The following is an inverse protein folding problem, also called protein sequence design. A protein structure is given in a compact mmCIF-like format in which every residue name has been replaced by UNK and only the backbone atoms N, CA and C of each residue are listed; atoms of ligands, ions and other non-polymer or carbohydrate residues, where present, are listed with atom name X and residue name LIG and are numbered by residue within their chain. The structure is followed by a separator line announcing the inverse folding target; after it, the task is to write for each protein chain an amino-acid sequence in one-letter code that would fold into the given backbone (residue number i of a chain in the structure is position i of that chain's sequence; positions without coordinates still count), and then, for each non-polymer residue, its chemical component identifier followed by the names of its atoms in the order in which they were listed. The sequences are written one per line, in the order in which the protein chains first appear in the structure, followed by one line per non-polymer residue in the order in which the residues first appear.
data_IF_636070994230
#
_entry.id   IF_636070994230
#
_cell.length_a   1.000
_cell.length_b   1.000
_cell.length_c   1.000
_cell.angle_alpha   90.00
_cell.angle_beta   90.00
_cell.angle_gamma   90.00
#
_symmetry.space_group_name_H-M   'P 1'
#
loop_
_entity.id
_entity.type
_entity.pdbx_description
1 polymer ?
#
# COMPACT_ATOMS: atom_id res chain seq x y z
N UNK A 1 14.78 -4.21 -0.78
CA UNK A 1 14.49 -3.46 -2.39
C UNK A 1 14.24 -2.02 -2.30
N UNK A 2 15.18 -1.41 -3.34
CA UNK A 2 15.45 -0.33 -3.70
C UNK A 2 14.55 0.32 -4.63
N UNK A 3 13.94 1.98 -4.30
CA UNK A 3 13.35 2.54 -5.58
C UNK A 3 13.28 2.25 -6.73
N UNK A 4 14.78 2.34 -7.38
CA UNK A 4 15.00 1.78 -8.59
C UNK A 4 15.07 0.64 -9.55
N UNK A 5 14.41 -0.30 -8.50
CA UNK A 5 14.26 -1.56 -8.72
C UNK A 5 12.26 -1.83 -9.10
N UNK A 6 11.37 -0.93 -8.44
CA UNK A 6 9.70 -0.69 -8.73
C UNK A 6 9.49 0.66 -9.39
N UNK A 7 10.33 1.44 -9.38
CA UNK A 7 10.14 2.13 -10.24
C UNK A 7 9.82 2.62 -11.64
N UNK A 8 9.03 3.42 -12.11
CA UNK A 8 8.87 3.66 -14.16
C UNK A 8 10.14 4.90 -14.34
N UNK A 9 11.17 4.03 -15.26
CA UNK A 9 11.76 4.99 -15.98
C UNK A 9 11.64 5.94 -17.16
N UNK A 10 10.58 5.83 -17.66
CA UNK A 10 10.05 6.82 -18.83
C UNK A 10 9.32 7.17 -18.05
N UNK A 11 9.67 8.31 -17.66
CA UNK A 11 9.00 9.53 -17.52
C UNK A 11 8.51 10.68 -18.36
N UNK A 12 7.17 10.70 -18.79
CA UNK A 12 6.35 12.18 -19.47
C UNK A 12 6.29 13.00 -18.86
N UNK A 13 6.71 14.33 -19.35
CA UNK A 13 5.91 15.54 -18.37
C UNK A 13 5.76 16.35 -19.65
N UNK A 14 5.31 17.89 -19.18
CA UNK A 14 4.94 19.03 -19.36
C UNK A 14 6.12 20.73 -19.26
N UNK A 15 5.58 21.07 -19.89
CA UNK A 15 6.48 22.07 -19.77
C UNK A 15 5.39 23.34 -18.85
N UNK A 16 5.79 24.29 -18.34
CA UNK A 16 5.17 24.81 -17.07
C UNK A 16 4.16 25.99 -17.66
N UNK A 17 4.74 26.12 -19.37
CA UNK A 17 3.45 27.07 -19.92
C UNK A 17 2.68 26.20 -20.77
N UNK A 18 3.06 25.29 -20.64
CA UNK A 18 1.79 24.53 -21.62
C UNK A 18 0.70 24.08 -21.45
N UNK A 19 -0.27 24.36 -21.84
CA UNK A 19 -1.90 23.96 -21.84
C UNK A 19 -2.08 23.25 -21.02
N UNK A 20 -3.43 23.11 -20.25
CA UNK A 20 -4.18 21.98 -19.66
C UNK A 20 -4.90 20.94 -20.76
N UNK A 21 -5.50 21.61 -21.58
CA UNK A 21 -5.68 20.50 -22.47
C UNK A 21 -4.53 19.70 -23.05
N UNK A 22 -3.28 20.35 -23.65
CA UNK A 22 -1.85 19.71 -23.88
C UNK A 22 -1.59 18.69 -22.68
N UNK A 23 -1.54 18.64 -21.56
CA UNK A 23 -1.23 17.87 -20.31
C UNK A 23 -2.14 16.81 -20.51
N UNK A 24 -3.72 16.72 -20.68
CA UNK A 24 -4.76 16.12 -20.70
C UNK A 24 -4.67 14.86 -21.56
N UNK A 25 -4.12 15.55 -22.88
CA UNK A 25 -4.12 14.77 -24.10
C UNK A 25 -2.76 13.87 -23.77
N UNK A 26 -1.63 14.25 -23.33
CA UNK A 26 -0.60 13.70 -22.88
C UNK A 26 -0.98 12.63 -21.85
N UNK A 27 -1.41 12.50 -20.84
CA UNK A 27 -2.07 11.98 -19.59
C UNK A 27 -2.93 10.88 -20.34
N UNK A 28 -3.98 11.25 -21.05
CA UNK A 28 -4.67 9.82 -21.50
C UNK A 28 -3.79 9.04 -22.71
N UNK A 29 -3.13 9.80 -23.43
CA UNK A 29 -2.37 8.95 -24.67
C UNK A 29 -1.35 7.62 -23.66
N UNK A 30 -0.83 8.34 -23.00
CA UNK A 30 0.17 7.65 -21.82
C UNK A 30 -0.47 6.73 -20.91
N UNK A 31 -1.81 6.54 -20.80
CA UNK A 31 -2.37 6.33 -19.83
C UNK A 31 -1.96 6.34 -17.98
N UNK A 32 -1.65 7.38 -17.74
CA UNK A 32 -1.35 8.08 -16.50
C UNK A 32 -1.86 9.01 -15.79
N UNK A 33 -1.79 8.81 -14.20
CA UNK A 33 -2.59 9.67 -13.62
C UNK A 33 -2.53 10.83 -13.55
N UNK A 34 -0.96 11.36 -13.55
CA UNK A 34 0.08 12.56 -13.32
C UNK A 34 1.28 12.55 -14.01
N UNK A 35 1.61 13.68 -14.09
CA UNK A 35 3.13 14.00 -14.44
C UNK A 35 3.62 15.03 -14.09
N UNK A 36 5.37 15.19 -13.82
CA UNK A 36 5.88 16.22 -13.77
C UNK A 36 5.77 16.98 -14.79
N UNK A 37 5.95 18.59 -14.30
CA UNK A 37 6.07 19.70 -14.70
C UNK A 37 6.89 20.43 -14.57
N UNK A 38 8.21 20.52 -15.99
CA UNK A 38 9.70 21.42 -15.81
C UNK A 38 9.31 22.77 -16.11
N UNK A 39 10.19 23.27 -15.61
CA UNK A 39 10.75 24.96 -16.52
C UNK A 39 11.40 24.63 -17.46
N UNK A 40 11.42 26.22 -18.53
CA UNK A 40 12.52 26.08 -19.87
C UNK A 40 13.36 25.39 -19.31
N UNK A 41 14.30 25.39 -18.71
CA UNK A 41 15.35 25.04 -18.16
C UNK A 41 15.43 23.04 -17.81
N UNK A 42 14.50 22.88 -17.63
CA UNK A 42 14.25 21.28 -17.95
C UNK A 42 14.34 20.99 -16.62
N UNK A 43 14.46 21.75 -15.13
CA UNK A 43 14.31 21.56 -13.34
C UNK A 43 13.25 21.52 -13.48
N UNK A 44 12.56 19.93 -12.68
CA UNK A 44 11.30 20.26 -12.31
C UNK A 44 10.61 21.02 -11.17
N UNK A 45 9.73 21.80 -11.36
CA UNK A 45 9.12 22.54 -10.79
C UNK A 45 7.63 22.47 -10.07
N UNK A 46 7.14 21.22 -10.43
CA UNK A 46 5.63 21.33 -10.10
C UNK A 46 5.64 19.56 -10.77
N UNK A 47 4.37 18.94 -9.73
CA UNK A 47 3.49 17.55 -10.55
C UNK A 47 1.70 18.21 -10.69
N UNK A 48 2.05 17.55 -11.91
CA UNK A 48 0.38 17.91 -12.46
C UNK A 48 -0.44 16.58 -12.25
N UNK A 49 -1.20 16.41 -11.56
CA UNK A 49 -2.40 14.93 -11.14
C UNK A 49 -4.00 15.23 -12.09
N UNK A 50 -4.25 14.32 -11.97
CA UNK A 50 -5.89 13.89 -11.86
C UNK A 50 -6.63 14.46 -10.86
N UNK A 51 -6.47 14.68 -9.57
CA UNK A 51 -6.46 15.02 -8.21
C UNK A 51 -6.77 17.05 -8.21
N UNK A 52 -6.29 17.68 -9.12
CA UNK A 52 -5.82 19.08 -9.55
C UNK A 52 -6.70 19.13 -10.70
N UNK A 53 -6.80 18.41 -11.61
CA UNK A 53 -7.56 18.10 -12.68
C UNK A 53 -9.34 17.84 -12.60
N UNK A 54 -9.49 16.86 -11.56
CA UNK A 54 -10.72 16.48 -11.22
C UNK A 54 -11.54 17.98 -10.37
N UNK A 55 -10.94 18.72 -9.97
CA UNK A 55 -11.98 20.24 -9.52
C UNK A 55 -12.24 21.24 -10.45
N UNK A 56 -12.34 21.54 -11.86
CA UNK A 56 -11.98 22.04 -12.95
C UNK A 56 -14.10 22.53 -12.98
N UNK A 57 -13.78 23.93 -13.06
CA UNK A 57 -14.59 24.37 -13.68
C UNK A 57 -16.00 24.02 -14.95
N UNK A 58 -15.29 23.54 -15.80
CA UNK A 58 -15.23 22.91 -17.42
C UNK A 58 -16.38 21.44 -16.68
N UNK A 59 -16.41 20.91 -15.41
CA UNK A 59 -16.68 19.36 -15.06
C UNK A 59 -17.70 20.11 -14.07
N UNK A 60 -18.09 21.29 -14.00
CA UNK A 60 -18.58 21.84 -12.63
C UNK A 60 -18.42 20.89 -11.28
N UNK A 61 -17.33 20.89 -10.75
CA UNK A 61 -16.81 19.82 -10.00
C UNK A 61 -15.92 20.61 -9.06
N UNK A 62 -16.10 22.34 -9.02
CA UNK A 62 -15.56 22.81 -8.25
C UNK A 62 -16.25 22.79 -6.69
N UNK A 63 -15.19 23.52 -6.02
CA UNK A 63 -15.02 22.74 -4.19
C UNK A 63 -16.14 23.71 -3.80
N UNK A 64 -17.80 23.43 -3.78
CA UNK A 64 -18.57 24.38 -3.25
C UNK A 64 -18.17 24.32 -1.56
N UNK A 65 -18.40 25.21 -0.99
CA UNK A 65 -18.04 25.77 0.60
C UNK A 65 -18.99 26.49 1.22
N UNK A 66 -18.99 26.01 2.54
CA UNK A 66 -19.90 26.68 3.57
C UNK A 66 -19.98 28.37 3.48
N UNK A 67 -20.25 29.17 3.19
CA UNK A 67 -20.06 30.51 3.36
C UNK A 67 -18.46 31.38 4.37
N UNK A 68 -19.20 30.30 5.46
CA UNK A 68 -18.38 30.40 7.14
C UNK A 68 -16.80 30.59 6.42
N UNK A 69 -16.69 29.17 6.08
CA UNK A 69 -15.26 28.84 5.42
C UNK A 69 -14.48 29.52 4.59
N UNK A 70 -15.07 30.25 3.52
CA UNK A 70 -14.74 31.18 2.70
C UNK A 70 -14.37 32.39 3.45
N UNK A 71 -15.39 32.84 4.31
CA UNK A 71 -14.73 34.06 4.99
C UNK A 71 -13.68 33.74 6.18
N UNK A 72 -13.27 32.92 6.35
CA UNK A 72 -12.27 32.02 7.27
C UNK A 72 -10.98 32.46 6.47
N UNK A 73 -10.90 31.77 5.51
CA UNK A 73 -9.98 31.59 4.51
C UNK A 73 -9.27 32.93 4.00
N UNK A 74 -10.46 34.19 3.68
CA UNK A 74 -9.91 35.68 3.56
C UNK A 74 -9.51 35.40 1.77
N UNK A 75 -9.56 36.44 1.06
CA UNK A 75 -10.13 36.77 -0.20
C UNK A 75 -9.17 36.35 -1.26
N UNK A 76 -7.56 36.09 -0.29
CA UNK A 76 -6.61 35.86 -1.56
C UNK A 76 -6.52 33.98 -1.41
N UNK A 77 -6.50 33.21 -0.53
CA UNK A 77 -6.99 31.83 -1.07
C UNK A 77 -8.23 31.56 -1.65
N UNK A 78 -9.23 32.39 -1.97
CA UNK A 78 -10.28 32.50 -2.60
C UNK A 78 -9.85 32.48 -4.41
N UNK A 79 -9.38 33.59 -4.28
CA UNK A 79 -8.48 34.02 -5.54
C UNK A 79 -7.89 33.01 -6.17
N UNK A 80 -6.86 32.44 -5.22
CA UNK A 80 -6.15 30.86 -5.61
C UNK A 80 -6.90 29.84 -5.88
N UNK A 81 -7.63 29.71 -5.46
CA UNK A 81 -8.83 28.64 -5.43
C UNK A 81 -9.96 28.99 -7.20
N UNK A 82 -10.06 30.21 -7.32
CA UNK A 82 -10.57 30.48 -8.16
C UNK A 82 -9.60 30.24 -10.11
N UNK A 83 -8.67 30.71 -9.90
CA UNK A 83 -7.01 30.33 -10.65
C UNK A 83 -7.19 28.92 -10.98
N UNK A 84 -7.27 28.62 -9.88
CA UNK A 84 -6.64 26.87 -10.28
C UNK A 84 -8.05 26.43 -11.17
N UNK A 85 -9.37 26.63 -10.33
CA UNK A 85 -10.48 25.64 -11.34
C UNK A 85 -10.72 26.59 -12.70
N UNK A 86 -10.30 27.85 -12.85
CA UNK A 86 -10.77 28.37 -14.26
C UNK A 86 -9.41 28.56 -15.14
N UNK A 87 -8.08 28.68 -14.98
CA UNK A 87 -6.89 28.62 -15.43
C UNK A 87 -6.98 27.45 -16.94
N UNK A 88 -6.32 28.38 -17.63
CA UNK A 88 -6.01 27.08 -19.10
C UNK A 88 -4.55 26.94 -18.92
N UNK A 89 -3.95 26.95 -18.14
CA UNK A 89 -2.18 26.94 -18.05
C UNK A 89 -1.73 26.52 -16.69
N UNK A 90 -0.59 25.09 -17.08
CA UNK A 90 -0.25 24.14 -16.61
C UNK A 90 -0.10 24.78 -14.78
N UNK A 91 1.05 25.63 -15.08
CA UNK A 91 1.85 26.73 -14.10
C UNK A 91 0.68 27.17 -13.15
N UNK A 92 -0.39 27.15 -13.17
CA UNK A 92 -1.15 27.56 -12.59
C UNK A 92 -2.28 26.81 -11.52
N UNK A 93 -2.27 25.20 -12.37
CA UNK A 93 -2.87 24.17 -11.80
C UNK A 93 -2.12 22.94 -11.14
N UNK A 94 -1.02 23.16 -11.33
CA UNK A 94 0.32 21.72 -10.20
C UNK A 94 0.12 22.32 -9.20
N UNK A 95 0.58 21.01 -8.63
CA UNK A 95 1.41 21.25 -7.56
C UNK A 95 2.47 21.52 -7.07
N UNK A 96 2.85 22.79 -6.77
CA UNK A 96 4.30 23.07 -6.52
C UNK A 96 4.86 22.62 -5.31
N UNK A 97 6.43 22.62 -5.21
CA UNK A 97 7.29 22.09 -3.89
C UNK A 97 7.54 20.46 -4.04
N UNK A 98 7.41 20.07 -5.25
CA UNK A 98 7.91 18.57 -5.53
C UNK A 98 8.46 17.66 -4.50
N UNK A 99 7.52 17.09 -3.42
CA UNK A 99 8.35 15.81 -2.97
C UNK A 99 8.99 14.76 -3.78
N UNK A 100 10.40 14.62 -3.75
CA UNK A 100 11.06 13.64 -4.71
C UNK A 100 11.92 12.57 -3.55
N UNK A 101 12.53 11.95 -4.47
CA UNK A 101 13.24 10.75 -3.53
C UNK A 101 14.47 10.25 -4.69
N UNK A 102 15.34 9.61 -4.23
CA UNK A 102 16.30 8.90 -5.10
C UNK A 102 16.39 7.47 -5.06
N UNK A 103 17.00 7.27 -6.60
CA UNK A 103 16.80 5.86 -6.81
C UNK A 103 17.47 4.68 -6.06
N UNK A 104 18.51 5.35 -5.48
CA UNK A 104 18.87 4.22 -3.96
C UNK A 104 18.25 4.13 -2.88
N UNK A 105 17.42 5.04 -2.71
CA UNK A 105 16.62 4.81 -1.46
C UNK A 105 15.62 3.36 -1.44
N UNK A 106 15.66 3.40 -0.40
CA UNK A 106 14.82 1.98 0.19
C UNK A 106 13.04 2.11 -0.30
N UNK A 107 12.52 1.48 -0.57
CA UNK A 107 11.36 1.05 -1.07
C UNK A 107 10.30 1.39 0.15
N UNK A 108 10.41 1.51 1.59
CA UNK A 108 10.30 1.42 2.73
C UNK A 108 10.17 3.13 3.11
N UNK A 109 11.60 3.84 2.43
CA UNK A 109 11.40 5.48 2.57
C UNK A 109 10.64 5.95 1.89
N UNK A 110 10.60 5.54 0.66
CA UNK A 110 9.65 6.69 -0.36
C UNK A 110 8.08 5.65 -0.10
N UNK A 111 7.57 4.62 0.46
CA UNK A 111 6.28 4.51 1.32
C UNK A 111 5.87 5.50 2.14
N UNK A 112 7.00 5.73 3.22
CA UNK A 112 6.68 6.51 4.00
C UNK A 112 6.48 8.15 3.71
N UNK A 113 7.49 8.08 2.91
CA UNK A 113 7.09 10.05 2.33
C UNK A 113 5.86 10.23 1.50
N UNK A 114 5.17 8.93 0.64
CA UNK A 114 3.96 8.87 0.35
C UNK A 114 2.99 9.00 1.42
N UNK A 115 2.85 8.24 2.53
CA UNK A 115 2.36 8.47 3.41
C UNK A 115 1.73 9.77 4.49
N UNK A 116 3.30 10.68 4.77
CA UNK A 116 3.31 11.41 5.41
C UNK A 116 2.87 13.10 4.74
N UNK A 117 3.14 13.03 3.51
CA UNK A 117 2.96 13.93 2.63
C UNK A 117 1.26 13.80 2.03
N UNK A 118 0.52 12.96 2.30
CA UNK A 118 -0.50 12.12 1.64
C UNK A 118 -0.28 12.47 0.20
N UNK A 119 0.79 11.92 -0.61
CA UNK A 119 0.71 11.70 -2.55
C UNK A 119 0.81 10.29 -3.00
N UNK A 120 0.74 10.50 -3.72
CA UNK A 120 -0.01 9.15 -4.68
C UNK A 120 1.76 8.36 -5.34
N UNK A 121 2.92 9.49 -5.44
CA UNK A 121 3.67 9.27 -6.45
C UNK A 121 4.53 10.08 -6.50
N UNK A 122 5.73 10.33 -6.25
CA UNK A 122 7.06 10.78 -6.02
C UNK A 122 7.87 10.17 -7.10
N UNK A 123 8.60 11.89 -8.16
CA UNK A 123 9.59 11.85 -8.67
C UNK A 123 10.85 11.13 -8.23
N UNK A 124 11.44 10.28 -8.78
CA UNK A 124 12.81 9.82 -8.76
C UNK A 124 14.27 10.53 -9.39
N UNK A 125 14.52 10.88 -8.67
CA UNK A 125 16.12 12.16 -9.08
C UNK A 125 17.33 11.77 -8.88
N UNK A 126 18.35 11.92 -9.62
CA UNK A 126 19.68 11.40 -9.85
C UNK A 126 20.46 12.91 -10.48
N UNK A 127 21.18 13.40 -9.66
CA UNK A 127 22.35 15.16 -9.66
C UNK A 127 21.54 15.93 -10.13
N UNK A 128 20.31 16.00 -9.73
CA UNK A 128 19.01 17.05 -9.88
C UNK A 128 17.90 16.82 -10.86
N UNK A 129 18.28 15.50 -11.80
CA UNK A 129 17.41 15.06 -13.19
C UNK A 129 16.62 14.60 -12.43
N UNK A 130 14.89 14.70 -13.11
CA UNK A 130 14.27 13.28 -12.67
C UNK A 130 14.53 12.54 -13.72
N UNK A 131 14.66 11.28 -13.55
CA UNK A 131 15.22 9.42 -13.50
C UNK A 131 14.25 8.40 -13.84
N UNK A 132 13.11 8.38 -12.58
CA UNK A 132 12.03 7.79 -12.38
C UNK A 132 10.68 8.50 -11.89
N UNK A 133 9.75 7.68 -12.00
CA UNK A 133 8.84 7.92 -10.95
C UNK A 133 8.05 6.70 -10.68
N UNK A 134 8.16 7.14 -9.11
CA UNK A 134 7.39 5.69 -7.65
C UNK A 134 6.33 6.04 -7.57
N UNK A 135 5.28 5.21 -8.07
CA UNK A 135 3.70 5.57 -7.81
C UNK A 135 3.27 4.39 -6.62
N UNK A 136 2.28 4.56 -5.88
CA UNK A 136 1.53 3.61 -5.04
C UNK A 136 1.10 2.16 -6.09
N UNK A 137 0.89 2.66 -7.42
CA UNK A 137 0.81 1.40 -8.14
C UNK A 137 1.58 0.76 -8.51
N UNK A 138 3.13 1.23 -8.50
CA UNK A 138 4.41 0.52 -8.58
C UNK A 138 4.39 -0.24 -7.74
N UNK A 139 4.79 0.37 -6.20
CA UNK A 139 4.55 -0.40 -4.73
C UNK A 139 3.67 -2.00 -5.09
N UNK A 140 2.37 -1.69 -5.30
CA UNK A 140 1.42 -2.71 -5.19
C UNK A 140 2.21 -3.97 -6.54
N UNK A 141 2.27 -3.49 -7.41
CA UNK A 141 2.83 -4.41 -8.39
C UNK A 141 4.21 -5.03 -8.35
N UNK A 142 5.44 -4.69 -7.28
CA UNK A 142 6.32 -4.99 -5.85
C UNK A 142 5.81 -5.85 -5.37
N UNK A 143 4.81 -5.40 -5.02
CA UNK A 143 3.91 -6.66 -3.55
C UNK A 143 3.63 -7.96 -4.20
N UNK A 144 2.75 -7.51 -5.37
CA UNK A 144 2.46 -8.63 -6.29
C UNK A 144 3.30 -9.69 -6.36
N UNK A 145 4.08 -8.89 -7.16
CA UNK A 145 5.79 -9.90 -7.73
C UNK A 145 6.32 -11.15 -6.25
N UNK A 146 5.83 -10.23 -5.39
CA UNK A 146 6.90 -11.01 -4.04
C UNK A 146 5.88 -11.95 -3.50
N UNK A 147 4.62 -12.04 -3.67
CA UNK A 147 3.30 -13.08 -3.03
C UNK A 147 3.60 -13.81 -3.63
N UNK A 148 3.55 -15.31 -3.06
CA UNK A 148 4.19 -16.81 -3.20
C UNK A 148 3.20 -17.17 -4.29
N UNK A 149 3.22 -17.76 -5.40
CA UNK A 149 2.50 -18.25 -6.26
C UNK A 149 2.08 -19.78 -5.73
N UNK A 150 1.35 -20.00 -5.58
CA UNK A 150 0.59 -21.66 -5.01
C UNK A 150 1.56 -22.83 -5.04
N UNK A 151 2.18 -22.92 -6.09
CA UNK A 151 2.24 -24.06 -6.77
C UNK A 151 4.19 -24.42 -6.37
N UNK A 152 4.65 -24.77 -5.05
CA UNK A 152 5.79 -25.34 -4.80
C UNK A 152 5.61 -26.56 -4.05
N UNK A 153 5.85 -28.01 -4.65
CA UNK A 153 6.25 -28.39 -4.07
C UNK A 153 6.88 -29.10 -3.10
N UNK A 154 6.25 -28.99 -1.72
CA UNK A 154 7.64 -29.11 -0.43
C UNK A 154 7.32 -30.16 0.26
N UNK A 155 8.04 -31.10 1.13
CA UNK A 155 7.97 -32.56 1.90
C UNK A 155 7.39 -32.03 3.06
N UNK A 156 6.36 -32.54 3.57
CA UNK A 156 5.53 -32.31 4.74
C UNK A 156 6.60 -32.06 5.98
N UNK A 157 7.83 -32.51 5.83
CA UNK A 157 8.86 -32.36 7.24
C UNK A 157 9.39 -31.22 6.77
N UNK A 158 9.75 -30.75 5.60
CA UNK A 158 9.83 -29.26 4.95
C UNK A 158 9.03 -28.66 5.57
N UNK A 159 7.66 -28.64 5.63
CA UNK A 159 6.83 -27.57 5.55
C UNK A 159 6.61 -27.53 6.85
N UNK A 160 6.39 -28.85 7.71
CA UNK A 160 6.39 -28.45 9.27
C UNK A 160 7.60 -27.67 9.55
N UNK A 161 8.73 -27.98 9.21
CA UNK A 161 10.09 -27.09 9.83
C UNK A 161 9.92 -25.42 9.21
N UNK A 162 9.43 -25.54 8.59
CA UNK A 162 8.97 -23.84 8.17
C UNK A 162 8.25 -23.08 8.57
N UNK A 163 6.90 -23.47 9.18
CA UNK A 163 5.88 -23.18 9.84
C UNK A 163 6.26 -23.02 11.01
N UNK A 164 6.89 -23.79 11.95
CA UNK A 164 7.59 -24.07 13.20
C UNK A 164 8.86 -22.86 13.15
N UNK A 165 9.46 -23.08 12.53
CA UNK A 165 10.72 -22.05 12.05
C UNK A 165 9.95 -20.18 12.27
N UNK A 166 9.30 -20.27 11.47
CA UNK A 166 8.46 -18.85 11.44
C UNK A 166 7.48 -18.78 12.30
N UNK A 167 6.57 -19.35 13.33
CA UNK A 167 6.12 -19.35 14.77
C UNK A 167 7.37 -18.47 15.40
N UNK A 168 8.09 -19.72 15.76
CA UNK A 168 9.46 -19.08 16.41
C UNK A 168 10.25 -17.59 16.14
N UNK A 169 10.26 -17.20 15.18
CA UNK A 169 10.66 -15.52 14.37
C UNK A 169 9.62 -14.76 15.50
N UNK A 170 8.24 -14.67 15.86
CA UNK A 170 7.23 -13.99 16.08
C UNK A 170 7.06 -14.13 17.89
N UNK A 171 7.15 -12.83 18.23
CA UNK A 171 7.24 -12.38 19.52
C UNK A 171 5.93 -12.41 20.06
N UNK A 172 5.21 -12.57 19.80
CA UNK A 172 3.55 -12.64 19.65
C UNK A 172 3.27 -14.23 19.88
N UNK A 173 4.07 -15.62 18.99
CA UNK A 173 3.75 -15.92 19.33
C UNK A 173 4.39 -17.29 20.33
N UNK A 174 6.07 -16.66 20.85
CA UNK A 174 6.41 -17.34 21.58
C UNK A 174 5.80 -17.57 23.05
N UNK A 175 4.74 -17.32 23.77
CA UNK A 175 3.51 -17.53 24.98
C UNK A 175 2.88 -18.55 24.60
N UNK A 176 2.61 -19.29 23.59
CA UNK A 176 1.96 -20.38 22.89
C UNK A 176 2.08 -21.41 22.91
N UNK A 177 1.83 -22.61 24.05
CA UNK A 177 1.82 -23.89 23.97
C UNK A 177 1.31 -24.84 22.50
N UNK A 178 2.32 -24.43 21.26
CA UNK A 178 1.33 -25.01 20.16
C UNK A 178 2.70 -25.96 19.48
N UNK A 179 1.78 -27.36 19.50
CA UNK A 179 2.04 -28.03 18.32
C UNK A 179 1.77 -28.00 17.30
N UNK A 180 2.91 -28.01 15.88
CA UNK A 180 2.47 -28.32 14.68
C UNK A 180 2.74 -29.73 13.88
N UNK A 181 1.73 -30.02 13.43
CA UNK A 181 1.59 -31.47 12.67
C UNK A 181 1.22 -31.12 11.08
N UNK A 182 2.21 -31.91 10.18
CA UNK A 182 1.85 -31.70 8.86
C UNK A 182 1.95 -33.33 8.21
N UNK A 183 0.58 -33.62 7.44
CA UNK A 183 0.20 -34.54 6.56
C UNK A 183 -0.36 -34.22 5.35
N UNK A 184 0.63 -34.76 3.64
CA UNK A 184 0.12 -34.11 2.94
C UNK A 184 -0.42 -32.95 2.76
N UNK A 185 0.57 -31.89 2.96
CA UNK A 185 0.58 -30.69 3.36
C UNK A 185 -0.68 -30.11 4.08
N UNK A 186 -1.35 -30.53 4.71
CA UNK A 186 -2.41 -29.93 5.19
C UNK A 186 -1.66 -29.95 7.23
N UNK A 187 -1.59 -28.51 7.41
CA UNK A 187 -1.33 -28.12 8.50
C UNK A 187 -1.96 -28.57 10.01
N UNK A 188 -1.53 -29.31 11.28
CA UNK A 188 -2.58 -29.20 12.05
C UNK A 188 -1.95 -28.39 12.86
N UNK A 189 -2.97 -27.46 13.97
CA UNK A 189 -2.39 -27.04 14.92
C UNK A 189 -3.10 -27.28 16.19
N UNK A 190 -2.50 -27.80 17.38
CA UNK A 190 -2.80 -28.11 18.49
C UNK A 190 -2.41 -27.81 19.97
N UNK A 191 -2.94 -27.57 21.03
CA UNK A 191 -2.61 -26.55 22.61
C UNK A 191 -3.22 -25.72 22.61
N UNK A 192 -2.69 -24.53 23.60
CA UNK A 192 -3.52 -23.72 24.06
C UNK A 192 -2.74 -22.02 24.01
N UNK A 193 -3.71 -21.23 23.19
CA UNK A 193 -3.60 -19.95 23.43
C UNK A 193 -3.84 -19.33 25.06
N UNK A 194 -3.18 -18.09 25.12
CA UNK A 194 -3.82 -17.32 26.29
C UNK A 194 -4.45 -16.07 25.59
N UNK A 195 -3.90 -15.34 24.21
CA UNK A 195 -4.99 -14.38 23.82
C UNK A 195 -5.83 -14.92 22.72
N UNK A 196 -6.92 -14.44 22.55
CA UNK A 196 -7.70 -15.32 21.49
C UNK A 196 -7.17 -14.71 20.10
N UNK A 197 -6.67 -13.12 19.93
CA UNK A 197 -5.74 -12.81 18.91
C UNK A 197 -4.71 -13.68 18.24
N UNK A 198 -4.52 -14.14 18.97
CA UNK A 198 -3.22 -15.46 18.70
C UNK A 198 -3.66 -16.35 17.69
N UNK A 199 -4.62 -16.82 17.14
CA UNK A 199 -5.40 -17.99 16.96
C UNK A 199 -5.47 -17.20 15.07
N UNK A 200 -5.99 -16.23 14.98
CA UNK A 200 -5.70 -15.67 13.66
C UNK A 200 -4.39 -15.33 13.05
N UNK A 201 -3.57 -14.88 14.05
CA UNK A 201 -2.55 -14.80 13.51
C UNK A 201 -1.47 -16.02 13.13
N UNK A 202 -1.96 -17.58 13.87
CA UNK A 202 -0.83 -18.76 13.93
C UNK A 202 -1.65 -19.09 12.26
N UNK A 203 -2.80 -18.99 12.32
CA UNK A 203 -3.07 -19.83 11.09
C UNK A 203 -3.04 -19.23 9.45
N UNK A 204 -2.80 -17.78 9.79
CA UNK A 204 -2.36 -16.75 8.75
C UNK A 204 -1.04 -17.37 8.28
N UNK A 205 -0.45 -17.17 9.61
CA UNK A 205 1.39 -17.92 9.27
C UNK A 205 1.43 -19.04 8.63
N UNK A 206 0.97 -20.30 9.12
CA UNK A 206 0.77 -21.15 7.96
C UNK A 206 0.39 -21.38 6.89
N UNK A 207 -0.63 -20.40 6.21
CA UNK A 207 -1.42 -20.07 5.00
C UNK A 207 -0.46 -19.30 4.18
N UNK A 208 0.35 -18.56 4.58
CA UNK A 208 1.49 -18.02 4.13
C UNK A 208 2.69 -18.70 3.84
N UNK A 209 2.99 -20.11 4.51
CA UNK A 209 4.02 -20.93 4.21
C UNK A 209 3.50 -21.68 2.29
N UNK A 210 4.87 -21.31 1.58
CA UNK A 210 4.28 -22.21 0.08
C UNK A 210 4.19 -23.83 0.43
N UNK A 211 3.36 -24.42 -0.08
CA UNK A 211 2.78 -25.49 -0.09
C UNK A 211 2.03 -26.31 1.06
N UNK A 212 1.47 -25.35 2.18
CA UNK A 212 0.15 -25.45 3.00
C UNK A 212 -0.93 -25.84 2.01
N UNK A 213 -1.92 -26.27 1.89
CA UNK A 213 -2.77 -26.75 1.17
C UNK A 213 -4.22 -26.53 2.10
N UNK A 214 -4.16 -26.86 2.96
CA UNK A 214 -4.71 -26.70 4.39
C UNK A 214 -4.66 -26.58 5.81
N UNK A 215 -5.37 -26.25 6.33
CA UNK A 215 -5.45 -25.97 8.11
C UNK A 215 -6.39 -26.47 8.95
N UNK A 216 -6.09 -27.43 9.80
CA UNK A 216 -7.15 -27.85 11.00
C UNK A 216 -6.44 -27.12 12.24
N UNK A 217 -7.70 -26.34 13.07
CA UNK A 217 -7.55 -25.34 13.76
C UNK A 217 -8.12 -26.06 15.18
N UNK A 218 -6.90 -27.28 16.64
CA UNK A 218 -7.72 -27.46 17.29
C UNK A 218 -6.60 -26.89 18.62
N UNK A 219 -6.85 -25.49 18.61
CA UNK A 219 -6.54 -24.79 19.58
C UNK A 219 -7.27 -24.16 20.33
N UNK A 220 -7.00 -24.17 21.69
CA UNK A 220 -7.86 -24.18 22.90
C UNK A 220 -7.04 -22.57 23.48
N UNK A 221 -8.14 -21.49 23.58
CA UNK A 221 -7.66 -20.42 24.44
C UNK A 221 -8.14 -20.60 25.95
N UNK A 222 -7.07 -20.40 26.52
CA UNK A 222 -7.22 -20.62 28.14
C UNK A 222 -7.29 -18.92 28.99
N UNK A 223 -8.17 -18.84 29.80
CA UNK A 223 -7.96 -17.47 30.13
C UNK A 223 -6.97 -17.83 32.07
N UNK A 224 -6.12 -16.89 31.70
CA UNK A 224 -4.93 -17.04 32.31
C UNK A 224 -5.29 -17.28 34.28
N UNK A 225 -6.19 -16.81 34.87
CA UNK A 225 -6.85 -16.28 35.66
C UNK A 225 -7.81 -17.75 36.36
N UNK A 226 -8.58 -17.20 35.73
CA UNK A 226 -10.00 -18.18 35.76
C UNK A 226 -9.89 -19.53 35.28
N UNK A 227 -8.61 -20.01 34.55
CA UNK A 227 -9.16 -21.35 33.77
C UNK A 227 -10.18 -21.59 32.92
N UNK A 228 -11.16 -20.26 32.48
CA UNK A 228 -12.09 -20.90 31.55
C UNK A 228 -11.32 -20.82 30.19
N UNK A 229 -11.90 -22.05 29.56
CA UNK A 229 -11.24 -21.99 28.54
C UNK A 229 -12.72 -22.26 27.00
N UNK A 230 -11.88 -21.83 25.71
CA UNK A 230 -13.01 -21.74 24.63
C UNK A 230 -12.30 -22.46 23.17
N UNK A 231 -13.01 -23.59 23.07
CA UNK A 231 -12.70 -24.67 21.83
C UNK A 231 -12.02 -23.95 20.40
N UNK A 232 -11.84 -24.45 19.55
CA UNK A 232 -12.06 -24.08 18.42
C UNK A 232 -13.10 -23.29 17.35
N UNK A 233 -13.68 -23.21 16.43
CA UNK A 233 -14.50 -22.83 16.04
C UNK A 233 -14.92 -24.50 14.89
N UNK A 234 -14.26 -25.38 14.99
CA UNK A 234 -13.83 -26.38 14.57
C UNK A 234 -14.30 -27.55 15.30
N UNK A 235 -13.36 -27.37 16.27
CA UNK A 235 -14.13 -28.06 17.57
C UNK A 235 -15.59 -28.25 18.05
N UNK A 236 -15.56 -27.04 18.77
CA UNK A 236 -17.25 -26.55 18.96
C UNK A 236 -18.51 -26.46 17.80
N UNK A 237 -17.91 -26.73 16.41
CA UNK A 237 -19.13 -27.62 15.80
C UNK A 237 -18.85 -29.05 15.46
N UNK A 238 -17.76 -29.42 15.68
CA UNK A 238 -17.82 -31.07 15.60
C UNK A 238 -18.89 -31.77 17.37
N UNK A 239 -18.33 -31.21 18.19
CA UNK A 239 -18.87 -30.99 19.31
C UNK A 239 -20.36 -31.24 19.42
N UNK A 240 -21.18 -29.98 18.75
CA UNK A 240 -22.50 -30.16 18.81
C UNK A 240 -23.43 -30.96 17.55
N UNK A 241 -22.34 -31.14 16.66
CA UNK A 241 -22.97 -32.32 15.60
C UNK A 241 -22.90 -33.50 16.30
N UNK A 242 -22.52 -34.16 17.40
CA UNK A 242 -21.87 -35.40 17.90
C UNK A 242 -22.91 -35.55 19.26
N UNK A 243 -23.41 -34.32 19.79
CA UNK A 243 -24.76 -34.28 20.46
C UNK A 243 -25.92 -34.40 19.92
#
# INVERSE_FOLDING_TARGET
MQVRDAMTTRVVGVQSDATIAQAVDLMMRSRISGIPVYDSGKALIGILSEGDLLRRAELGTEKRRPRWIEFLRGPGRLADDYVHAHSRKVEDVMTPQVVTTTETASLIEAVDLMQQHNIKRLPVTFNGRVVGIITRADVLRALAKLLPAADKKISDEDLRTAVVARLNEQNWARVASVSVNVSDGVVEFRGSIMDERQRPAILVLAENVPGVKAIHDHLIWVEPNSGAFLLSPEDDKAEKTAA
#
